data_IF_099430949386
#
_entry.id   IF_099430949386
#
_cell.length_a   1.000
_cell.length_b   1.000
_cell.length_c   1.000
_cell.angle_alpha   90.00
_cell.angle_beta   90.00
_cell.angle_gamma   90.00
#
_symmetry.space_group_name_H-M   'P 1'
#
loop_
_entity.id
_entity.type
_entity.pdbx_description
1 polymer ?
#
# COMPACT_ATOMS: atom_id res chain seq x y z
N UNK A 1 -29.49 7.74 -41.82
CA UNK A 1 -28.99 9.02 -40.52
C UNK A 1 -29.52 8.70 -38.85
N UNK A 2 -30.76 8.17 -38.94
CA UNK A 2 -31.05 8.20 -37.25
C UNK A 2 -29.29 6.81 -36.91
N UNK A 3 -29.27 5.80 -37.30
CA UNK A 3 -27.52 5.03 -37.14
C UNK A 3 -26.60 5.60 -36.29
N UNK A 4 -26.35 6.83 -36.75
CA UNK A 4 -25.03 7.15 -36.46
C UNK A 4 -24.88 8.16 -35.34
N UNK A 5 -25.73 8.44 -34.61
CA UNK A 5 -26.44 9.17 -33.67
C UNK A 5 -26.37 8.28 -32.29
N UNK A 6 -26.49 6.68 -32.98
CA UNK A 6 -26.62 6.43 -31.94
C UNK A 6 -25.07 5.81 -30.63
N UNK A 7 -24.23 6.17 -31.58
CA UNK A 7 -22.25 5.70 -31.28
C UNK A 7 -22.22 7.03 -30.76
N UNK A 8 -23.04 8.31 -30.71
CA UNK A 8 -21.92 9.61 -29.88
C UNK A 8 -22.87 9.15 -28.27
N UNK A 9 -24.19 8.87 -27.64
CA UNK A 9 -24.77 9.28 -26.66
C UNK A 9 -23.98 8.30 -25.71
N UNK A 10 -23.29 6.76 -26.02
CA UNK A 10 -22.63 5.54 -25.38
C UNK A 10 -21.38 6.38 -24.79
N UNK A 11 -20.60 6.95 -25.79
CA UNK A 11 -19.45 7.84 -25.56
C UNK A 11 -19.99 9.24 -24.60
N UNK A 12 -20.69 10.11 -24.67
CA UNK A 12 -21.27 10.65 -24.08
C UNK A 12 -21.65 10.26 -22.45
N UNK A 13 -22.14 9.41 -22.24
CA UNK A 13 -22.55 8.87 -21.10
C UNK A 13 -21.04 8.62 -20.19
N UNK A 14 -20.66 7.47 -20.66
CA UNK A 14 -18.75 7.29 -20.43
C UNK A 14 -18.19 7.97 -20.32
N UNK A 15 -18.15 9.16 -20.73
CA UNK A 15 -17.23 10.85 -20.46
C UNK A 15 -17.72 11.32 -18.74
N UNK A 16 -18.91 11.58 -18.61
CA UNK A 16 -19.83 11.85 -17.82
C UNK A 16 -19.83 10.64 -16.76
N UNK A 17 -19.88 9.36 -16.70
CA UNK A 17 -19.78 8.69 -15.75
C UNK A 17 -17.81 8.54 -15.12
N UNK A 18 -17.43 8.95 -16.34
CA UNK A 18 -15.86 8.72 -15.82
C UNK A 18 -15.43 10.45 -15.15
N UNK A 19 -15.96 11.32 -15.19
CA UNK A 19 -16.29 12.30 -14.95
C UNK A 19 -16.60 12.16 -13.10
N UNK A 20 -17.64 11.60 -13.25
CA UNK A 20 -18.53 11.11 -11.68
C UNK A 20 -17.24 10.62 -10.68
N UNK A 21 -16.56 9.67 -11.63
CA UNK A 21 -15.47 9.14 -11.08
C UNK A 21 -14.76 9.14 -10.22
N UNK A 22 -14.09 10.08 -10.84
CA UNK A 22 -12.56 10.95 -10.77
C UNK A 22 -12.90 11.87 -9.88
N UNK A 23 -14.19 12.77 -9.51
CA UNK A 23 -15.01 13.64 -8.36
C UNK A 23 -14.81 12.98 -7.63
N UNK A 24 -15.59 12.08 -7.70
CA UNK A 24 -16.14 10.98 -5.91
C UNK A 24 -15.23 10.22 -5.04
N UNK A 25 -13.84 9.82 -6.73
CA UNK A 25 -13.06 9.07 -5.74
C UNK A 25 -11.64 9.16 -4.44
N UNK A 26 -12.30 8.78 -3.34
CA UNK A 26 -11.31 9.77 -2.50
C UNK A 26 -9.84 9.43 -2.23
N UNK A 27 -9.28 8.01 -3.11
CA UNK A 27 -7.90 7.73 -3.16
C UNK A 27 -7.02 8.61 -3.77
N UNK A 28 -7.38 9.32 -4.62
CA UNK A 28 -7.01 10.20 -6.21
C UNK A 28 -6.23 11.42 -5.45
N UNK A 29 -5.23 11.43 -5.27
CA UNK A 29 -4.53 12.85 -4.80
C UNK A 29 -5.08 14.29 -6.04
N UNK A 30 -5.49 15.54 -4.98
CA UNK A 30 -5.79 16.64 -5.46
C UNK A 30 -5.37 17.58 -7.07
N UNK A 31 -4.25 16.46 -7.23
CA UNK A 31 -3.27 17.13 -8.32
C UNK A 31 -3.74 16.31 -9.36
N UNK A 32 -3.82 15.38 -9.36
CA UNK A 32 -4.21 14.35 -10.43
C UNK A 32 -5.31 14.04 -10.65
N UNK A 33 -6.31 14.24 -10.04
CA UNK A 33 -7.81 14.46 -10.18
C UNK A 33 -7.86 16.29 -11.14
N UNK A 34 -7.09 16.85 -10.92
CA UNK A 34 -7.11 17.96 -11.61
C UNK A 34 -6.86 18.23 -13.05
N UNK A 35 -5.46 17.29 -13.02
CA UNK A 35 -5.26 17.04 -14.44
C UNK A 35 -6.22 15.98 -15.22
N UNK A 36 -6.50 14.99 -14.82
CA UNK A 36 -7.71 13.77 -15.21
C UNK A 36 -9.07 14.87 -15.48
N UNK A 37 -9.45 15.47 -14.75
CA UNK A 37 -10.92 16.63 -15.36
C UNK A 37 -10.41 17.34 -16.19
N UNK A 38 -9.00 17.97 -16.22
CA UNK A 38 -8.81 18.45 -17.44
C UNK A 38 -8.55 17.84 -18.72
N UNK A 39 -8.33 16.49 -18.91
CA UNK A 39 -8.14 15.53 -19.83
C UNK A 39 -9.49 15.03 -20.29
N UNK A 40 -10.48 15.10 -19.21
CA UNK A 40 -11.87 14.58 -19.57
C UNK A 40 -12.69 15.68 -20.33
N UNK A 41 -12.34 16.92 -19.98
CA UNK A 41 -12.68 18.14 -20.94
C UNK A 41 -11.98 18.13 -21.75
N UNK A 42 -10.88 18.07 -22.36
CA UNK A 42 -10.66 17.86 -23.70
C UNK A 42 -11.18 16.65 -24.36
N UNK A 43 -11.12 15.47 -23.95
CA UNK A 43 -11.97 14.66 -24.61
C UNK A 43 -13.30 14.77 -24.84
N UNK A 44 -13.87 15.19 -24.03
CA UNK A 44 -15.66 16.02 -24.54
C UNK A 44 -15.63 17.26 -25.61
N UNK A 45 -14.53 17.54 -25.22
CA UNK A 45 -14.12 18.83 -26.84
C UNK A 45 -14.13 18.24 -27.97
N UNK A 46 -13.35 16.90 -28.12
CA UNK A 46 -12.87 16.20 -29.56
C UNK A 46 -14.18 15.32 -30.21
N UNK A 47 -15.09 14.92 -28.87
CA UNK A 47 -16.29 14.56 -29.10
C UNK A 47 -17.48 15.48 -29.49
N UNK A 48 -17.40 17.05 -29.17
CA UNK A 48 -18.02 17.63 -29.64
C UNK A 48 -17.94 17.80 -31.14
N UNK A 49 -16.06 18.25 -31.15
CA UNK A 49 -15.52 18.50 -32.54
C UNK A 49 -15.85 17.88 -33.94
N UNK A 50 -15.91 16.51 -33.46
CA UNK A 50 -16.14 15.24 -34.40
C UNK A 50 -17.59 15.63 -34.50
N UNK A 51 -18.77 15.75 -33.70
CA UNK A 51 -19.88 16.38 -33.70
C UNK A 51 -20.31 17.43 -34.78
N UNK A 52 -19.96 18.47 -34.75
CA UNK A 52 -19.57 19.85 -35.77
C UNK A 52 -19.15 19.84 -36.86
N UNK A 53 -17.62 18.57 -36.47
CA UNK A 53 -17.22 18.40 -38.03
C UNK A 53 -18.60 17.58 -39.51
N UNK A 54 -19.22 16.73 -38.31
CA UNK A 54 -20.45 15.81 -39.47
C UNK A 54 -21.32 16.93 -39.61
N UNK A 55 -21.81 17.66 -38.47
CA UNK A 55 -22.89 18.85 -38.80
C UNK A 55 -22.45 19.43 -40.20
N UNK A 56 -21.04 20.11 -40.20
CA UNK A 56 -20.72 21.37 -41.05
C UNK A 56 -20.60 20.08 -42.37
N UNK A 57 -20.23 19.45 -42.64
CA UNK A 57 -20.00 18.74 -43.64
C UNK A 57 -21.80 18.91 -44.31
N UNK A 58 -22.85 18.26 -43.70
CA UNK A 58 -23.90 18.06 -44.05
C UNK A 58 -24.39 19.50 -44.41
N UNK A 59 -24.39 20.42 -43.75
CA UNK A 59 -24.78 22.10 -44.27
C UNK A 59 -23.67 22.65 -44.91
N UNK A 60 -22.50 22.12 -45.11
CA UNK A 60 -21.76 22.91 -46.67
C UNK A 60 -21.05 24.15 -46.15
N UNK A 61 -21.07 24.19 -44.67
CA UNK A 61 -20.10 25.43 -43.91
C UNK A 61 -18.59 24.97 -43.54
N UNK A 62 -18.02 24.87 -44.75
CA UNK A 62 -16.61 25.02 -44.70
C UNK A 62 -15.60 25.66 -43.46
N UNK A 63 -15.93 26.97 -43.46
CA UNK A 63 -15.56 27.80 -42.55
C UNK A 63 -15.48 26.85 -41.24
N UNK A 64 -17.01 26.42 -40.46
CA UNK A 64 -17.06 25.72 -39.25
C UNK A 64 -16.29 24.70 -39.08
N UNK A 65 -16.28 23.71 -40.19
CA UNK A 65 -15.25 22.72 -40.60
C UNK A 65 -14.21 22.68 -40.27
N UNK A 66 -13.08 23.82 -40.99
CA UNK A 66 -12.20 24.64 -40.66
C UNK A 66 -11.81 24.13 -39.39
N UNK A 67 -12.38 25.30 -38.91
CA UNK A 67 -12.37 25.42 -37.40
C UNK A 67 -12.07 24.15 -36.45
N UNK A 68 -13.15 23.61 -36.45
CA UNK A 68 -13.66 21.97 -35.95
C UNK A 68 -12.49 21.12 -36.28
N UNK A 69 -11.60 21.58 -37.34
CA UNK A 69 -10.84 20.76 -37.61
C UNK A 69 -9.23 20.86 -36.85
N UNK A 70 -9.74 22.36 -37.20
CA UNK A 70 -8.07 22.80 -36.31
C UNK A 70 -8.13 22.16 -35.12
N UNK A 71 -8.81 22.73 -34.54
CA UNK A 71 -9.02 22.13 -32.76
C UNK A 71 -9.18 20.72 -32.43
N UNK A 72 -9.73 19.50 -33.25
CA UNK A 72 -8.98 18.40 -33.25
C UNK A 72 -7.83 18.01 -33.03
N UNK A 73 -6.96 18.47 -34.58
CA UNK A 73 -5.54 17.90 -34.49
C UNK A 73 -4.45 19.27 -33.19
N UNK A 74 -5.26 20.17 -32.73
CA UNK A 74 -4.42 20.39 -31.57
C UNK A 74 -4.78 19.88 -30.06
N UNK A 75 -6.22 19.37 -30.16
CA UNK A 75 -6.23 19.25 -28.76
C UNK A 75 -5.60 17.76 -28.82
N UNK A 76 -5.26 16.56 -29.62
CA UNK A 76 -5.22 15.40 -29.72
C UNK A 76 -3.58 15.12 -29.16
N UNK A 77 -2.61 16.18 -29.61
CA UNK A 77 -1.36 15.84 -28.79
C UNK A 77 -1.30 16.81 -27.40
N UNK A 78 -2.17 17.66 -27.25
CA UNK A 78 -2.50 17.92 -25.56
C UNK A 78 -3.41 16.75 -24.46
N UNK A 79 -3.54 15.93 -24.82
CA UNK A 79 -4.20 14.77 -24.45
C UNK A 79 -3.07 14.38 -23.90
N UNK A 80 -2.31 13.85 -24.65
CA UNK A 80 -0.41 12.91 -24.76
C UNK A 80 -0.05 14.16 -23.79
N UNK A 81 0.37 14.87 -23.65
CA UNK A 81 1.45 15.84 -23.08
C UNK A 81 0.74 16.01 -21.63
N UNK A 82 -0.72 15.49 -21.25
CA UNK A 82 -1.60 15.53 -20.05
C UNK A 82 -0.93 14.34 -19.11
N UNK A 83 -1.20 13.19 -19.94
CA UNK A 83 -0.66 11.91 -19.23
C UNK A 83 0.75 11.50 -19.29
N UNK A 84 1.80 12.63 -19.32
CA UNK A 84 2.82 12.92 -19.33
C UNK A 84 3.22 13.16 -17.93
N UNK A 85 2.09 14.14 -17.19
CA UNK A 85 2.38 14.87 -16.27
C UNK A 85 1.92 14.22 -15.23
N UNK A 86 0.66 13.21 -15.33
CA UNK A 86 0.25 11.76 -14.61
C UNK A 86 1.47 10.95 -14.15
N UNK A 87 2.32 10.30 -15.06
CA UNK A 87 3.21 9.41 -15.19
C UNK A 87 4.29 10.40 -14.14
N UNK A 88 4.94 11.81 -14.08
CA UNK A 88 5.87 11.75 -13.68
C UNK A 88 5.90 13.79 -13.87
N UNK A 89 5.45 13.91 -12.65
CA UNK A 89 4.86 15.33 -12.49
C UNK A 89 6.26 16.50 -12.19
N UNK A 90 7.03 16.33 -12.21
CA UNK A 90 8.90 16.51 -11.90
C UNK A 90 9.79 16.79 -12.32
N UNK A 91 9.53 16.29 -13.70
CA UNK A 91 9.89 16.50 -14.92
C UNK A 91 9.43 17.81 -15.83
N UNK A 92 10.16 18.37 -16.64
CA UNK A 92 10.01 19.47 -17.51
C UNK A 92 9.66 18.87 -18.79
N UNK A 93 8.22 18.84 -19.23
CA UNK A 93 8.61 19.04 -20.91
C UNK A 93 8.16 20.13 -21.90
N UNK A 94 8.93 20.56 -21.49
CA UNK A 94 9.35 22.01 -22.33
C UNK A 94 9.37 21.66 -24.19
N UNK A 95 10.02 20.88 -24.62
CA UNK A 95 10.52 20.31 -25.87
C UNK A 95 9.22 19.92 -26.54
N UNK A 96 8.47 18.94 -25.41
CA UNK A 96 7.01 18.68 -26.03
C UNK A 96 5.89 19.53 -26.29
N UNK A 97 5.48 20.37 -25.75
CA UNK A 97 5.24 21.75 -25.38
C UNK A 97 5.53 22.58 -26.66
N UNK A 98 6.84 22.44 -27.41
CA UNK A 98 7.48 23.22 -28.41
C UNK A 98 7.12 22.26 -29.87
N UNK A 99 7.11 21.26 -29.60
CA UNK A 99 6.28 20.08 -31.13
C UNK A 99 4.72 20.73 -30.93
N UNK A 100 4.51 20.86 -29.61
CA UNK A 100 2.73 21.02 -29.81
C UNK A 100 2.65 22.25 -30.31
N UNK A 101 3.25 23.34 -30.02
CA UNK A 101 3.57 24.87 -30.09
C UNK A 101 4.05 24.42 -32.25
N UNK A 102 4.44 23.66 -33.21
CA UNK A 102 4.93 23.87 -34.05
C UNK A 102 3.67 22.66 -34.85
N UNK A 103 3.14 22.16 -34.39
CA UNK A 103 1.32 21.21 -34.72
C UNK A 103 0.34 22.17 -34.61
N UNK A 104 0.56 23.44 -34.05
CA UNK A 104 -0.89 24.46 -33.91
C UNK A 104 -0.46 25.37 -35.19
N UNK A 105 0.90 25.63 -34.95
CA UNK A 105 1.13 26.62 -36.36
C UNK A 105 1.14 25.77 -37.55
N UNK A 106 1.13 24.99 -37.78
CA UNK A 106 1.06 24.33 -39.14
C UNK A 106 -0.41 23.80 -39.40
N UNK A 107 -1.50 23.35 -38.70
CA UNK A 107 -2.52 23.71 -38.77
C UNK A 107 -3.29 24.78 -38.49
N UNK A 108 -2.75 25.92 -38.33
CA UNK A 108 -3.26 27.68 -38.62
C UNK A 108 -3.23 28.07 -40.11
N UNK A 109 -2.37 27.25 -41.08
CA UNK A 109 -2.22 27.75 -42.01
C UNK A 109 -3.51 27.18 -42.88
N UNK A 110 -4.47 26.06 -42.21
CA UNK A 110 -5.46 25.89 -43.04
C UNK A 110 -6.41 27.31 -42.98
N UNK A 111 -6.76 28.23 -42.50
CA UNK A 111 -7.37 29.32 -42.94
C UNK A 111 -7.04 30.17 -43.75
N UNK A 112 -5.62 30.19 -44.44
CA UNK A 112 -4.57 31.41 -45.40
C UNK A 112 -4.05 30.06 -46.80
N UNK A 113 -3.82 28.99 -46.54
CA UNK A 113 -3.40 28.65 -47.35
C UNK A 113 -3.41 26.95 -46.89
N UNK A 114 -3.28 26.46 -48.40
CA UNK A 114 -3.58 24.65 -48.54
C UNK A 114 -2.32 23.63 -48.17
N UNK A 115 -1.61 24.25 -46.89
CA UNK A 115 -0.36 23.74 -46.82
C UNK A 115 -0.15 22.51 -45.83
N UNK A 116 -1.90 22.50 -44.75
CA UNK A 116 -1.89 21.73 -43.93
C UNK A 116 -3.12 20.81 -44.20
N UNK A 117 -4.52 21.47 -44.61
CA UNK A 117 -5.63 20.90 -45.44
C UNK A 117 -6.28 22.16 -45.62
N UNK A 118 -7.27 21.93 -46.86
CA UNK A 118 -8.41 22.65 -46.74
C UNK A 118 -9.83 22.27 -47.56
N UNK A 119 -10.43 22.81 -47.08
CA UNK A 119 -11.89 22.48 -47.13
C UNK A 119 -12.58 22.69 -48.62
N UNK A 120 -13.36 22.12 -49.57
CA UNK A 120 -13.85 23.01 -51.04
C UNK A 120 -15.17 22.08 -50.92
N UNK A 121 -16.07 23.05 -51.16
CA UNK A 121 -17.29 22.40 -51.76
C UNK A 121 -18.14 20.94 -50.10
N UNK A 122 -17.66 21.14 -49.40
CA UNK A 122 -17.77 20.25 -48.36
C UNK A 122 -17.03 18.90 -48.62
N UNK A 123 -16.10 18.89 -49.07
CA UNK A 123 -14.85 18.15 -49.46
C UNK A 123 -13.58 17.98 -48.41
N UNK A 124 -12.73 17.26 -47.74
CA UNK A 124 -11.62 17.42 -46.88
C UNK A 124 -10.47 16.84 -48.26
N UNK A 125 -9.99 18.31 -48.20
CA UNK A 125 -8.78 17.60 -49.19
C UNK A 125 -7.36 18.13 -48.35
N UNK A 126 -6.26 17.01 -48.46
CA UNK A 126 -5.06 16.77 -47.87
C UNK A 126 -3.94 17.49 -48.37
N UNK A 127 -3.16 18.32 -47.59
CA UNK A 127 -1.99 19.05 -47.71
C UNK A 127 -0.50 18.19 -47.62
N UNK A 128 0.44 18.87 -48.03
CA UNK A 128 1.80 18.65 -47.65
C UNK A 128 2.01 18.08 -46.75
N UNK A 129 1.69 18.98 -45.64
CA UNK A 129 1.61 18.80 -43.82
C UNK A 129 0.71 18.13 -43.36
N UNK A 130 -0.03 17.48 -43.97
CA UNK A 130 -1.53 17.17 -43.21
C UNK A 130 -1.19 15.86 -41.95
N UNK A 131 -0.35 15.40 -42.13
CA UNK A 131 0.21 14.21 -41.24
C UNK A 131 0.82 14.81 -39.83
N UNK A 132 1.37 16.17 -39.50
CA UNK A 132 2.18 16.70 -39.18
C UNK A 132 1.89 16.33 -37.58
N UNK A 133 0.38 15.85 -37.21
CA UNK A 133 -0.40 15.72 -35.58
C UNK A 133 -0.05 14.71 -35.69
N UNK A 134 -0.46 13.66 -36.44
CA UNK A 134 -0.05 12.25 -36.69
C UNK A 134 1.30 11.40 -35.90
N UNK A 135 2.06 12.45 -36.86
CA UNK A 135 3.64 12.19 -36.62
C UNK A 135 4.01 12.57 -35.15
N UNK A 136 3.92 13.97 -34.45
CA UNK A 136 4.04 14.41 -32.97
C UNK A 136 3.11 13.70 -32.26
N UNK A 137 2.12 12.65 -32.47
CA UNK A 137 1.43 12.00 -31.73
C UNK A 137 1.99 10.44 -31.43
N UNK A 138 2.76 10.05 -32.88
CA UNK A 138 3.14 8.82 -32.63
C UNK A 138 4.83 9.29 -31.42
N UNK A 139 5.20 10.14 -31.68
CA UNK A 139 6.28 10.73 -30.83
C UNK A 139 6.03 10.57 -29.26
N UNK A 140 5.11 11.18 -29.36
CA UNK A 140 4.57 11.18 -27.74
C UNK A 140 4.25 9.88 -27.33
N UNK A 141 3.97 9.23 -28.37
CA UNK A 141 2.94 8.10 -27.43
C UNK A 141 4.60 6.71 -27.35
N UNK A 142 5.75 6.67 -28.32
CA UNK A 142 6.34 6.18 -27.95
C UNK A 142 7.51 6.88 -26.58
N UNK A 143 6.98 8.21 -26.55
CA UNK A 143 7.82 8.81 -24.85
C UNK A 143 6.76 8.62 -23.94
N UNK A 144 5.75 8.56 -24.15
CA UNK A 144 5.26 7.74 -23.14
C UNK A 144 5.10 6.26 -22.44
N UNK A 145 5.21 5.56 -23.60
CA UNK A 145 5.78 4.12 -23.55
C UNK A 145 6.77 4.09 -23.03
N UNK A 146 8.30 4.91 -23.25
CA UNK A 146 9.32 4.97 -22.38
C UNK A 146 8.82 5.37 -20.73
N UNK A 147 8.21 6.44 -20.25
CA UNK A 147 7.80 6.87 -19.37
C UNK A 147 6.99 5.33 -18.49
N UNK A 148 6.23 5.29 -19.02
CA UNK A 148 5.59 4.32 -18.38
C UNK A 148 6.55 2.59 -18.19
N UNK A 149 7.19 2.44 -19.25
CA UNK A 149 8.17 0.95 -18.70
C UNK A 149 8.99 1.43 -17.24
N UNK A 150 9.68 2.76 -17.77
CA UNK A 150 10.40 2.96 -16.78
C UNK A 150 9.72 2.73 -15.47
N UNK A 151 8.47 3.50 -14.98
CA UNK A 151 7.61 3.47 -13.78
C UNK A 151 7.45 2.01 -13.47
N UNK A 152 7.64 1.34 -14.73
CA UNK A 152 7.27 -0.07 -14.50
C UNK A 152 8.10 -1.05 -13.56
N UNK A 153 9.36 -0.62 -13.94
CA UNK A 153 10.38 -0.76 -12.88
C UNK A 153 10.32 -1.16 -11.87
N UNK A 154 9.61 0.48 -11.33
CA UNK A 154 9.32 0.17 -9.73
C UNK A 154 7.94 -0.21 -9.31
N UNK A 155 7.36 -1.01 -10.10
CA UNK A 155 5.64 -1.60 -9.59
C UNK A 155 5.60 -2.94 -10.59
N UNK A 156 4.71 -3.78 -9.24
CA UNK A 156 4.84 -5.44 -9.87
C UNK A 156 4.05 -5.31 -11.09
N UNK A 157 5.11 -6.77 -11.92
CA UNK A 157 4.49 -6.57 -13.57
C UNK A 157 2.92 -6.99 -13.96
N UNK A 158 2.22 -7.19 -12.84
CA UNK A 158 0.62 -7.60 -13.31
C UNK A 158 0.34 -5.99 -13.71
N UNK A 159 0.34 -5.02 -12.74
CA UNK A 159 -0.04 -3.77 -13.01
C UNK A 159 0.11 -3.05 -14.59
N UNK A 160 1.42 -3.88 -15.04
CA UNK A 160 2.31 -2.85 -16.07
C UNK A 160 0.93 -3.06 -17.60
N UNK A 161 -0.15 -3.71 -17.66
CA UNK A 161 -0.75 -4.98 -18.72
C UNK A 161 -1.79 -3.66 -18.87
N UNK A 162 -2.13 -2.56 -18.09
CA UNK A 162 -3.26 -1.91 -17.98
C UNK A 162 -2.19 -0.71 -19.50
N UNK A 163 -1.68 0.09 -19.15
CA UNK A 163 -0.86 0.98 -19.14
C UNK A 163 -0.35 0.51 -21.00
N UNK A 164 0.10 -0.32 -21.29
CA UNK A 164 1.08 -1.06 -22.24
C UNK A 164 -0.24 -1.52 -23.46
N UNK A 165 -1.79 -1.79 -22.84
CA UNK A 165 -2.86 -2.11 -23.84
C UNK A 165 -3.46 -0.70 -24.13
N UNK A 166 -3.61 -0.50 -23.53
CA UNK A 166 -4.11 1.08 -23.38
C UNK A 166 -3.15 1.85 -24.71
N UNK A 167 -2.20 1.99 -24.48
CA UNK A 167 -0.92 2.90 -25.94
C UNK A 167 -1.37 1.73 -27.26
N UNK A 168 -1.39 0.65 -27.13
CA UNK A 168 -1.45 -0.32 -28.16
C UNK A 168 -2.74 -0.14 -28.69
N UNK A 169 -3.73 0.39 -28.21
CA UNK A 169 -5.36 0.83 -28.37
C UNK A 169 -5.39 1.96 -29.36
N UNK A 170 -4.37 3.46 -28.55
CA UNK A 170 -4.19 4.56 -29.29
C UNK A 170 -3.37 4.32 -30.34
N UNK A 171 -2.45 3.11 -30.78
CA UNK A 171 -2.02 2.91 -31.58
C UNK A 171 -2.77 2.19 -33.31
N UNK A 172 -3.46 1.34 -32.63
CA UNK A 172 -4.43 1.05 -33.48
C UNK A 172 -5.28 1.88 -34.09
N UNK A 173 -6.07 2.79 -33.17
CA UNK A 173 -6.58 3.99 -33.52
C UNK A 173 -5.99 4.64 -34.40
N UNK A 174 -5.29 5.21 -34.04
CA UNK A 174 -3.97 5.96 -35.38
C UNK A 174 -3.84 5.25 -36.65
N UNK A 175 -3.53 4.42 -36.86
CA UNK A 175 -3.28 3.01 -37.78
C UNK A 175 -4.55 3.61 -38.45
N UNK A 176 -5.68 3.11 -37.71
CA UNK A 176 -7.62 2.75 -38.51
C UNK A 176 -7.58 4.35 -38.91
N UNK A 177 -7.42 5.16 -38.45
CA UNK A 177 -7.71 6.31 -38.86
C UNK A 177 -6.55 6.90 -40.50
N UNK A 178 -5.60 6.16 -40.36
CA UNK A 178 -5.29 6.54 -41.65
C UNK A 178 -5.38 5.87 -42.96
N UNK A 179 -6.36 4.60 -42.59
CA UNK A 179 -6.34 3.62 -43.71
C UNK A 179 -7.47 3.23 -43.92
N UNK A 180 -8.72 3.54 -43.03
CA UNK A 180 -10.15 3.69 -43.47
C UNK A 180 -10.56 4.89 -43.52
N UNK A 181 -10.24 5.97 -43.83
CA UNK A 181 -10.55 7.03 -43.94
C UNK A 181 -11.83 7.65 -44.23
N UNK A 182 -12.66 6.84 -45.43
CA UNK A 182 -13.51 7.20 -45.76
C UNK A 182 -15.21 7.17 -45.11
N UNK A 183 -15.07 6.20 -44.23
CA UNK A 183 -16.48 5.30 -44.03
C UNK A 183 -16.77 5.91 -42.94
N UNK A 184 -16.45 7.20 -41.84
CA UNK A 184 -16.72 6.95 -40.31
C UNK A 184 -16.71 8.49 -39.82
N UNK A 185 -17.92 8.86 -39.30
CA UNK A 185 -18.56 9.67 -38.34
C UNK A 185 -17.69 10.31 -37.22
N UNK A 186 -16.84 9.61 -36.76
CA UNK A 186 -16.15 9.24 -35.44
C UNK A 186 -14.89 8.81 -36.22
N UNK A 187 -13.73 9.48 -35.57
CA UNK A 187 -12.43 9.18 -35.67
C UNK A 187 -12.14 7.88 -34.81
N UNK A 188 -12.06 6.98 -34.70
CA UNK A 188 -10.82 6.20 -34.33
C UNK A 188 -9.98 6.55 -33.32
N UNK A 189 -9.71 7.60 -33.21
CA UNK A 189 -8.43 8.05 -32.40
C UNK A 189 -9.57 8.27 -31.81
N UNK A 190 -9.84 9.07 -31.30
CA UNK A 190 -11.24 9.37 -30.61
C UNK A 190 -12.03 8.67 -29.94
N UNK A 191 -12.39 7.37 -30.09
CA UNK A 191 -12.80 6.14 -29.80
C UNK A 191 -11.55 5.87 -28.72
N UNK A 192 -10.32 5.21 -29.20
CA UNK A 192 -9.72 5.44 -28.34
C UNK A 192 -8.93 5.72 -27.33
N UNK A 193 -8.91 6.88 -27.27
CA UNK A 193 -8.60 8.13 -26.40
C UNK A 193 -9.65 8.03 -25.04
N UNK A 194 -11.25 8.23 -25.44
CA UNK A 194 -12.10 7.88 -24.29
C UNK A 194 -11.61 6.28 -23.98
N UNK A 195 -11.26 5.37 -24.67
CA UNK A 195 -11.80 3.72 -23.56
C UNK A 195 -10.36 4.18 -23.18
N UNK A 196 -9.52 4.74 -24.20
CA UNK A 196 -8.04 4.74 -22.72
C UNK A 196 -8.02 5.52 -21.55
N UNK A 197 -8.55 6.59 -21.84
CA UNK A 197 -8.68 7.19 -20.32
C UNK A 197 -9.50 6.61 -19.29
N UNK A 198 -10.13 5.83 -19.52
CA UNK A 198 -11.01 4.98 -18.78
C UNK A 198 -10.41 3.57 -18.07
N UNK A 199 -9.20 3.51 -19.12
CA UNK A 199 -8.84 1.94 -18.59
C UNK A 199 -7.67 2.82 -18.00
N UNK A 200 -7.04 4.01 -18.15
CA UNK A 200 -6.07 4.79 -17.25
C UNK A 200 -6.65 5.03 -15.93
N UNK A 201 -7.66 5.54 -16.18
CA UNK A 201 -8.27 5.77 -14.29
C UNK A 201 -8.31 4.91 -13.83
N UNK A 202 -9.02 3.56 -14.15
CA UNK A 202 -8.56 2.34 -13.48
C UNK A 202 -7.80 1.93 -13.10
N UNK A 203 -6.38 1.97 -13.82
CA UNK A 203 -4.98 1.66 -13.38
C UNK A 203 -4.68 2.54 -12.17
N UNK A 204 -4.99 3.82 -12.22
CA UNK A 204 -4.68 4.59 -11.53
C UNK A 204 -5.23 4.67 -9.81
N UNK A 205 -6.80 4.67 -10.15
CA UNK A 205 -7.78 4.14 -8.87
C UNK A 205 -6.46 2.55 -8.20
N UNK A 206 -6.42 1.40 -8.68
CA UNK A 206 -6.01 0.39 -8.43
C UNK A 206 -4.66 0.55 -7.78
N UNK A 207 -3.70 1.34 -8.06
CA UNK A 207 -2.22 1.87 -7.54
C UNK A 207 -2.53 2.66 -6.66
N UNK A 208 -3.34 3.68 -6.49
CA UNK A 208 -3.69 4.30 -5.29
C UNK A 208 -4.08 4.00 -4.09
N UNK A 209 -5.17 2.68 -4.22
CA UNK A 209 -5.82 2.10 -3.18
C UNK A 209 -4.60 1.27 -3.08
N UNK A 210 -4.20 0.38 -3.25
CA UNK A 210 -2.81 -0.12 -3.10
C UNK A 210 -1.79 0.64 -2.16
N UNK A 211 -1.68 1.44 -2.68
CA UNK A 211 -0.36 2.69 -1.88
C UNK A 211 -1.20 2.87 -0.61
N UNK A 212 -2.24 3.19 0.01
CA UNK A 212 -3.26 3.30 1.10
C UNK A 212 -3.15 2.32 1.85
N UNK A 213 -3.56 0.96 1.20
CA UNK A 213 -3.79 -0.38 1.88
C UNK A 213 -2.02 -0.77 2.28
N UNK A 214 -1.09 -0.72 1.81
CA UNK A 214 0.15 -0.45 2.56
C UNK A 214 0.73 0.39 3.55
N UNK A 215 0.49 1.52 2.76
CA UNK A 215 0.36 2.57 4.31
C UNK A 215 -0.41 1.68 5.49
N UNK A 216 -1.67 1.79 5.25
CA UNK A 216 -2.75 1.32 6.59
C UNK A 216 -2.05 -0.01 7.38
N UNK A 217 -1.41 -0.68 6.41
CA UNK A 217 -0.58 -1.94 7.26
C UNK A 217 0.31 -1.70 7.62
N UNK A 218 1.36 -1.19 7.23
CA UNK A 218 2.73 -0.67 7.89
C UNK A 218 2.20 0.30 9.08
N UNK A 219 1.47 1.62 9.43
CA UNK A 219 0.79 2.26 10.26
C UNK A 219 0.33 1.12 11.14
N UNK A 220 -0.42 -0.04 10.81
CA UNK A 220 -0.85 -1.16 12.00
C UNK A 220 0.04 -2.65 12.89
N UNK A 221 1.42 -2.01 11.95
CA UNK A 221 1.99 -3.09 11.87
C UNK A 221 2.90 -2.61 13.22
N UNK A 222 3.11 -1.02 12.94
CA UNK A 222 3.51 -0.01 13.91
C UNK A 222 2.81 -0.37 15.17
N UNK A 223 1.66 0.02 15.23
CA UNK A 223 1.18 0.19 16.45
C UNK A 223 0.72 -1.03 16.97
N UNK A 224 0.72 -2.35 16.92
CA UNK A 224 1.26 -3.43 16.88
C UNK A 224 2.59 -3.48 17.63
N UNK A 225 3.74 -3.48 16.91
CA UNK A 225 4.94 -3.14 17.83
C UNK A 225 4.86 -2.15 18.94
N UNK A 226 4.18 -1.05 18.93
CA UNK A 226 3.93 -0.27 19.83
C UNK A 226 3.39 -0.56 21.46
N UNK A 227 2.40 -1.75 21.11
CA UNK A 227 1.46 -2.42 21.99
C UNK A 227 2.08 -3.21 22.81
N UNK A 228 3.20 -4.05 22.14
CA UNK A 228 4.31 -5.24 22.52
C UNK A 228 5.74 -5.07 23.30
N UNK A 229 5.73 -3.87 22.79
CA UNK A 229 6.38 -3.05 23.99
C UNK A 229 5.77 -2.16 24.88
N UNK A 230 5.92 -2.83 26.02
CA UNK A 230 5.18 -2.34 27.62
C UNK A 230 5.57 -1.08 27.37
N UNK A 231 5.37 0.28 27.73
CA UNK A 231 5.92 1.50 28.00
C UNK A 231 5.73 1.45 29.15
N UNK A 232 5.68 1.24 29.77
CA UNK A 232 5.65 1.38 31.65
C UNK A 232 6.69 0.48 31.74
N UNK A 233 7.54 -0.71 31.34
CA UNK A 233 8.79 -1.14 31.31
C UNK A 233 9.33 -0.15 30.84
N UNK A 234 9.44 0.53 29.93
CA UNK A 234 10.52 0.90 29.16
C UNK A 234 11.18 2.21 30.46
N UNK A 235 9.33 2.80 30.73
CA UNK A 235 10.04 4.00 31.50
C UNK A 235 10.46 3.66 32.56
N UNK A 236 10.09 2.37 33.66
CA UNK A 236 10.93 2.04 34.64
C UNK A 236 12.09 1.75 34.42
N UNK A 237 12.29 1.04 33.89
CA UNK A 237 13.36 0.91 33.34
C UNK A 237 15.03 1.73 33.09
N UNK A 238 14.17 2.93 31.98
CA UNK A 238 14.76 4.28 32.55
C UNK A 238 15.28 4.77 33.38
N UNK A 239 14.16 4.44 34.03
CA UNK A 239 14.08 5.60 35.76
C UNK A 239 15.20 4.40 36.53
N UNK A 240 15.14 3.07 36.87
CA UNK A 240 16.05 2.54 37.04
C UNK A 240 17.56 2.81 36.90
N UNK A 241 17.62 2.87 35.77
CA UNK A 241 18.92 3.15 34.94
C UNK A 241 19.90 5.08 35.57
N UNK A 242 18.70 5.90 35.41
CA UNK A 242 18.97 7.02 36.32
C UNK A 242 19.73 6.73 37.57
N UNK A 243 18.61 5.85 38.34
CA UNK A 243 18.91 6.28 39.61
C UNK A 243 20.34 5.76 40.23
N UNK A 244 20.66 3.79 38.97
CA UNK A 244 22.15 3.46 39.37
C UNK A 244 23.21 4.19 38.71
N UNK A 245 22.94 5.19 37.99
CA UNK A 245 24.08 6.13 37.20
C UNK A 245 24.96 6.70 38.73
N UNK A 246 24.00 7.24 39.55
CA UNK A 246 24.76 7.61 40.95
C UNK A 246 24.99 6.60 41.85
N UNK A 247 24.25 5.61 41.81
CA UNK A 247 24.58 4.84 43.10
C UNK A 247 25.85 3.79 42.90
N UNK A 248 25.47 3.21 41.38
CA UNK A 248 26.39 1.80 41.12
C UNK A 248 26.77 2.40 39.66
N UNK A 249 27.32 3.02 39.50
CA UNK A 249 27.54 3.01 37.74
C UNK A 249 27.76 1.84 36.54
N UNK A 250 28.58 0.86 37.81
CA UNK A 250 28.86 -0.63 36.47
C UNK A 250 27.57 -1.72 36.74
N UNK A 251 26.47 -1.17 37.29
CA UNK A 251 25.53 -1.19 37.44
C UNK A 251 24.46 -1.10 36.59
N UNK A 252 24.59 -0.07 36.10
CA UNK A 252 24.26 1.23 35.16
C UNK A 252 24.06 0.87 33.74
N UNK A 253 25.71 0.53 33.88
CA UNK A 253 26.18 0.36 32.33
C UNK A 253 25.97 -1.17 31.80
N UNK A 254 25.56 -2.44 33.01
CA UNK A 254 25.05 -3.27 32.62
C UNK A 254 23.72 -3.56 32.70
N UNK A 255 23.31 -2.66 33.39
CA UNK A 255 21.47 -2.85 32.86
C UNK A 255 21.00 -2.38 31.53
N UNK A 256 21.78 -1.13 31.48
CA UNK A 256 21.43 -0.85 29.97
C UNK A 256 21.89 -1.40 28.79
N UNK A 257 23.03 -2.28 28.88
CA UNK A 257 22.77 -2.91 27.82
C UNK A 257 22.40 -4.32 28.07
N UNK A 258 21.79 -4.77 29.07
CA UNK A 258 20.65 -5.64 29.04
C UNK A 258 19.56 -5.00 28.31
N UNK A 259 18.93 -3.76 28.41
CA UNK A 259 17.71 -2.93 28.25
C UNK A 259 17.94 -3.07 26.75
N UNK A 260 19.37 -2.65 25.79
CA UNK A 260 19.40 -2.77 24.42
C UNK A 260 19.17 -3.84 24.21
N UNK A 261 19.52 -5.39 24.81
CA UNK A 261 19.56 -6.06 23.72
C UNK A 261 17.79 -6.64 24.27
N UNK A 262 17.28 -6.45 25.21
CA UNK A 262 15.85 -6.60 25.24
C UNK A 262 15.22 -6.06 24.43
N UNK A 263 15.25 -4.68 23.59
CA UNK A 263 14.59 -4.06 23.22
C UNK A 263 15.20 -4.57 21.73
N UNK A 264 16.13 -5.40 21.28
CA UNK A 264 16.36 -5.37 19.88
C UNK A 264 15.97 -7.32 19.86
N UNK A 265 16.01 -7.94 20.52
CA UNK A 265 15.36 -9.03 20.88
C UNK A 265 13.91 -8.97 20.58
N UNK A 266 12.85 -7.84 20.84
CA UNK A 266 11.52 -7.32 21.05
C UNK A 266 11.78 -7.29 19.76
N UNK A 267 11.77 -6.40 19.17
CA UNK A 267 12.07 -6.19 17.59
C UNK A 267 12.28 -7.17 16.58
N UNK A 268 13.34 -8.19 16.71
CA UNK A 268 13.55 -9.17 16.21
C UNK A 268 12.48 -10.17 16.20
N UNK A 269 11.47 -10.43 17.27
CA UNK A 269 10.12 -11.00 17.44
C UNK A 269 9.25 -11.02 16.53
N UNK A 270 8.82 -9.97 16.64
CA UNK A 270 8.26 -9.06 15.80
C UNK A 270 8.24 -9.56 14.33
N UNK A 271 9.28 -10.07 13.67
CA UNK A 271 9.65 -10.24 12.19
C UNK A 271 9.09 -11.45 11.69
N UNK A 272 9.62 -12.38 13.00
CA UNK A 272 9.36 -13.47 12.67
C UNK A 272 8.55 -14.73 12.81
N UNK A 273 7.78 -14.82 11.62
CA UNK A 273 6.27 -15.48 11.60
C UNK A 273 6.46 -16.97 12.19
N UNK A 274 7.74 -17.53 12.40
CA UNK A 274 8.23 -19.04 12.12
C UNK A 274 8.45 -19.41 13.97
N UNK A 275 8.60 -20.71 14.57
CA UNK A 275 8.89 -21.12 15.55
C UNK A 275 10.40 -20.48 15.48
N UNK A 276 10.75 -20.21 16.89
CA UNK A 276 12.30 -20.21 17.49
C UNK A 276 12.82 -21.21 18.34
N UNK A 277 13.94 -21.72 18.46
CA UNK A 277 14.35 -22.49 19.86
C UNK A 277 14.23 -21.89 20.96
N UNK A 278 13.74 -23.04 22.22
CA UNK A 278 13.63 -22.33 23.25
C UNK A 278 14.34 -22.05 23.59
N UNK A 279 16.06 -22.36 23.58
CA UNK A 279 16.65 -21.52 24.29
C UNK A 279 16.86 -19.65 23.81
N UNK A 280 16.34 -19.84 22.73
CA UNK A 280 16.38 -17.96 22.46
C UNK A 280 15.51 -17.52 22.92
N UNK A 281 13.95 -17.80 23.52
CA UNK A 281 13.12 -17.73 23.88
C UNK A 281 13.11 -17.51 25.69
N UNK A 282 14.29 -18.12 26.31
CA UNK A 282 14.91 -18.35 27.64
C UNK A 282 15.99 -17.45 27.69
N UNK A 283 16.58 -17.21 27.02
CA UNK A 283 17.53 -16.47 26.97
C UNK A 283 16.86 -15.05 26.81
N UNK A 284 15.53 -14.12 25.95
CA UNK A 284 15.15 -12.84 26.26
C UNK A 284 14.54 -13.00 27.42
N UNK A 285 13.73 -14.21 28.17
CA UNK A 285 13.07 -14.44 29.13
C UNK A 285 14.03 -13.87 30.71
N UNK A 286 15.09 -14.53 30.42
CA UNK A 286 16.26 -14.08 31.11
C UNK A 286 16.68 -12.72 31.72
N UNK A 287 16.65 -12.05 30.49
CA UNK A 287 16.99 -10.18 30.08
C UNK A 287 16.32 -9.60 31.01
N UNK A 288 14.56 -9.87 30.59
CA UNK A 288 13.58 -9.21 31.29
C UNK A 288 13.49 -9.83 32.65
N UNK A 289 13.52 -10.80 32.80
CA UNK A 289 13.77 -10.80 34.78
C UNK A 289 15.09 -10.84 35.29
N UNK A 290 16.29 -10.55 34.90
CA UNK A 290 17.34 -9.92 35.28
C UNK A 290 17.03 -8.57 35.27
N UNK A 291 16.36 -7.77 34.70
CA UNK A 291 16.44 -6.31 34.79
C UNK A 291 14.85 -6.21 35.63
N UNK A 292 14.06 -6.72 36.20
CA UNK A 292 13.06 -6.63 37.35
C UNK A 292 13.34 -6.61 38.25
N UNK A 293 14.56 -7.78 38.30
CA UNK A 293 14.92 -8.18 39.57
C UNK A 293 16.38 -7.23 40.22
N UNK A 294 16.70 -6.15 39.68
CA UNK A 294 17.18 -5.25 39.74
C UNK A 294 16.43 -4.28 40.44
N UNK A 295 15.31 -3.93 39.87
CA UNK A 295 14.48 -3.25 40.55
C UNK A 295 13.81 -3.22 41.69
N UNK A 296 13.43 -5.19 41.70
CA UNK A 296 12.65 -5.49 42.81
C UNK A 296 13.59 -6.17 43.57
N UNK A 297 14.14 -6.21 44.19
CA UNK A 297 15.16 -7.39 45.28
C UNK A 297 14.89 -8.08 45.84
N UNK A 298 12.77 -8.52 46.30
CA UNK A 298 12.76 -9.41 46.88
C UNK A 298 11.90 -10.06 46.11
N UNK A 299 12.34 -10.39 44.74
CA UNK A 299 11.89 -10.82 43.43
C UNK A 299 13.46 -12.03 43.23
N UNK A 300 13.14 -13.35 42.94
CA UNK A 300 14.13 -14.03 42.11
C UNK A 300 13.17 -15.16 41.14
N UNK A 301 14.18 -14.96 39.81
CA UNK A 301 13.40 -16.10 39.02
C UNK A 301 14.84 -17.36 38.44
N UNK A 302 14.07 -18.46 39.03
CA UNK A 302 14.94 -19.68 38.96
C UNK A 302 14.51 -20.04 37.57
N UNK A 303 15.20 -21.24 36.78
CA UNK A 303 15.76 -22.21 35.63
C UNK A 303 15.74 -23.36 35.95
N UNK A 304 15.22 -24.49 35.66
CA UNK A 304 15.45 -25.82 35.82
C UNK A 304 15.33 -26.25 34.26
N UNK A 305 15.87 -26.49 33.82
CA UNK A 305 16.37 -26.61 32.21
C UNK A 305 16.91 -27.59 31.83
N UNK A 306 15.84 -28.88 31.76
CA UNK A 306 16.40 -30.44 31.46
C UNK A 306 15.74 -30.96 30.21
N UNK A 307 15.28 -30.11 29.47
CA UNK A 307 14.88 -30.16 28.00
C UNK A 307 14.86 -28.47 27.32
N UNK A 308 15.81 -28.31 26.18
CA UNK A 308 16.32 -27.35 25.39
C UNK A 308 16.16 -27.83 23.97
N UNK A 309 15.81 -29.04 23.43
CA UNK A 309 16.04 -29.48 21.88
C UNK A 309 14.72 -29.39 21.13
N UNK A 310 13.69 -28.48 21.48
CA UNK A 310 12.77 -27.76 20.78
C UNK A 310 12.50 -26.76 20.51
N UNK A 311 11.17 -26.24 19.40
CA UNK A 311 10.91 -24.65 19.12
C UNK A 311 9.70 -24.14 20.16
N UNK A 312 9.41 -23.39 20.14
CA UNK A 312 8.45 -22.09 20.31
C UNK A 312 7.95 -21.35 19.53
N UNK A 313 6.51 -20.49 19.35
CA UNK A 313 6.48 -19.41 18.94
C UNK A 313 7.24 -18.54 19.69
N UNK A 314 7.76 -17.33 19.38
CA UNK A 314 8.47 -15.99 19.99
C UNK A 314 7.22 -15.37 21.43
N UNK A 315 8.27 -14.68 22.31
CA UNK A 315 6.97 -14.50 23.26
C UNK A 315 6.01 -15.57 23.87
N UNK A 316 6.46 -16.43 24.04
CA UNK A 316 5.77 -18.07 24.80
C UNK A 316 6.05 -17.90 26.26
N UNK A 317 7.59 -17.46 26.90
CA UNK A 317 7.49 -17.97 27.82
C UNK A 317 7.71 -16.32 28.27
N UNK A 318 8.10 -15.47 27.89
CA UNK A 318 8.16 -13.67 28.46
C UNK A 318 6.90 -13.46 29.31
N UNK A 319 6.02 -13.64 28.65
CA UNK A 319 4.48 -12.93 29.20
C UNK A 319 3.69 -13.32 29.99
N UNK A 320 4.59 -15.04 29.99
CA UNK A 320 3.34 -15.65 31.48
C UNK A 320 4.99 -15.54 32.95
N UNK A 321 6.17 -15.28 32.53
CA UNK A 321 7.34 -14.79 33.27
C UNK A 321 6.32 -13.44 33.93
N UNK A 322 6.34 -12.34 33.18
CA UNK A 322 6.38 -11.28 33.46
C UNK A 322 4.99 -11.03 33.96
N UNK A 323 3.78 -12.12 34.21
CA UNK A 323 3.05 -11.79 34.90
C UNK A 323 2.60 -12.46 36.14
N UNK A 324 3.80 -13.69 35.83
CA UNK A 324 3.95 -14.09 37.84
C UNK A 324 4.57 -13.00 38.61
N UNK A 325 5.63 -11.86 37.75
CA UNK A 325 6.70 -11.65 38.43
C UNK A 325 5.85 -10.62 38.92
N UNK A 326 5.11 -9.74 37.97
CA UNK A 326 4.08 -8.26 38.55
C UNK A 326 2.76 -8.70 38.95
N UNK A 327 2.32 -9.73 38.98
CA UNK A 327 0.56 -10.17 39.68
C UNK A 327 1.20 -10.84 40.73
N UNK A 328 1.82 -11.80 40.38
CA UNK A 328 2.31 -12.93 41.68
C UNK A 328 2.85 -12.69 42.62
N UNK A 329 4.38 -12.62 42.39
CA UNK A 329 5.63 -12.34 43.55
C UNK A 329 5.45 -10.74 43.98
N UNK A 330 5.60 -10.03 43.26
CA UNK A 330 5.55 -8.56 43.60
C UNK A 330 5.05 -8.10 44.85
N UNK A 331 4.57 -8.45 45.41
CA UNK A 331 4.29 -8.00 46.85
C UNK A 331 4.62 -8.91 48.10
N UNK A 332 5.07 -9.69 47.82
CA UNK A 332 5.84 -10.94 48.71
C UNK A 332 6.99 -10.85 49.06
N UNK A 333 7.46 -10.62 50.81
CA UNK A 333 8.43 -10.61 51.32
C UNK A 333 9.49 -11.48 50.23
N UNK A 334 9.16 -12.50 50.06
CA UNK A 334 10.00 -13.72 49.36
C UNK A 334 9.44 -14.04 47.66
N UNK A 335 9.87 -13.30 46.76
CA UNK A 335 8.92 -13.72 45.73
C UNK A 335 9.32 -14.67 44.80
N UNK A 336 9.16 -15.53 44.42
CA UNK A 336 10.18 -16.43 43.72
C UNK A 336 9.29 -17.13 42.65
N UNK A 337 9.83 -17.00 41.52
CA UNK A 337 9.07 -17.49 40.30
C UNK A 337 9.83 -18.83 39.84
N UNK A 338 9.74 -19.72 39.30
CA UNK A 338 10.70 -20.76 38.93
C UNK A 338 9.90 -21.17 37.01
N UNK A 339 11.03 -21.21 36.55
CA UNK A 339 10.88 -21.64 35.03
C UNK A 339 11.56 -23.14 34.78
N UNK A 340 10.34 -23.98 35.07
CA UNK A 340 11.54 -25.36 34.51
C UNK A 340 10.93 -25.92 32.30
N UNK A 341 11.64 -26.83 32.26
CA UNK A 341 11.78 -27.67 31.16
C UNK A 341 11.82 -28.75 30.70
N UNK A 342 11.00 -29.75 31.02
CA UNK A 342 11.38 -31.08 30.53
C UNK A 342 10.99 -31.90 29.28
N UNK A 343 11.46 -33.30 29.10
CA UNK A 343 10.76 -34.22 27.71
C UNK A 343 9.71 -35.16 28.30
N UNK A 344 8.64 -35.45 28.04
CA UNK A 344 7.37 -36.78 28.27
C UNK A 344 7.79 -37.26 26.76
N UNK A 345 7.15 -38.22 27.65
CA UNK A 345 7.09 -38.95 26.25
C UNK A 345 5.89 -38.56 24.83
N UNK A 346 5.39 -37.67 24.81
CA UNK A 346 4.52 -37.56 23.92
C UNK A 346 4.52 -36.13 23.63
N UNK A 347 5.50 -34.86 24.44
CA UNK A 347 5.44 -33.98 24.33
C UNK A 347 6.45 -33.12 25.12
N UNK A 348 7.08 -31.85 24.91
CA UNK A 348 7.78 -30.96 25.59
C UNK A 348 6.53 -30.17 26.49
N UNK A 349 7.54 -30.23 27.46
CA UNK A 349 6.81 -29.16 28.91
C UNK A 349 7.34 -28.59 29.36
N UNK A 350 6.51 -26.66 29.23
CA UNK A 350 7.00 -25.66 30.24
C UNK A 350 6.56 -25.60 31.33
N UNK A 351 6.78 -25.38 32.15
CA UNK A 351 6.12 -24.73 33.71
C UNK A 351 6.90 -23.92 34.20
N UNK A 352 5.54 -22.47 34.64
CA UNK A 352 6.17 -22.06 34.91
C UNK A 352 5.08 -21.50 36.17
N UNK A 353 5.86 -21.35 37.47
CA UNK A 353 5.10 -21.42 38.56
C UNK A 353 5.69 -20.62 39.72
N UNK A 354 4.48 -19.41 40.51
CA UNK A 354 4.51 -18.43 41.16
C UNK A 354 4.73 -18.93 42.59
N UNK A 355 5.19 -18.02 43.45
CA UNK A 355 4.41 -18.38 45.49
C UNK A 355 3.91 -17.12 45.58
N UNK A 356 2.92 -16.44 44.32
CA UNK A 356 2.66 -14.95 44.36
C UNK A 356 1.38 -15.26 45.21
N UNK A 357 0.21 -14.15 44.77
CA UNK A 357 -0.93 -13.99 45.82
C UNK A 357 -1.95 -15.12 45.12
N UNK A 358 -1.72 -15.37 43.99
CA UNK A 358 -3.05 -16.70 43.79
C UNK A 358 -4.19 -15.34 43.20
N UNK A 359 -5.06 -16.37 42.50
CA UNK A 359 -6.49 -15.96 42.11
C UNK A 359 -7.46 -17.43 42.17
N UNK A 360 -8.76 -17.20 42.37
CA UNK A 360 -9.60 -17.89 41.89
C UNK A 360 -10.21 -18.14 40.62
N UNK A 361 -9.90 -19.53 39.81
CA UNK A 361 -10.18 -19.43 38.41
C UNK A 361 -11.42 -19.61 38.01
N UNK A 362 -12.36 -20.05 39.31
CA UNK A 362 -14.09 -20.21 38.76
C UNK A 362 -14.70 -19.14 39.05
N UNK A 363 -13.60 -17.91 39.50
CA UNK A 363 -14.63 -16.26 39.48
C UNK A 363 -14.47 -15.63 38.89
N UNK A 364 -13.08 -15.59 37.79
CA UNK A 364 -12.96 -14.98 36.69
C UNK A 364 -13.46 -15.10 35.42
N UNK A 365 -14.59 -15.78 35.02
CA UNK A 365 -14.94 -15.97 33.85
C UNK A 365 -15.40 -14.27 32.92
N UNK A 366 -15.76 -13.44 33.99
CA UNK A 366 -15.82 -12.47 33.55
C UNK A 366 -15.38 -10.96 33.35
N UNK A 367 -14.12 -11.33 33.77
CA UNK A 367 -13.15 -9.80 34.03
C UNK A 367 -12.28 -10.09 32.89
N UNK A 368 -12.52 -9.50 31.59
CA UNK A 368 -11.76 -9.47 30.25
C UNK A 368 -10.32 -9.27 30.25
N UNK A 369 -10.24 -8.15 31.33
CA UNK A 369 -8.32 -7.80 31.87
C UNK A 369 -7.56 -7.93 32.47
N UNK A 370 -7.82 -9.44 32.70
CA UNK A 370 -6.70 -10.47 34.00
C UNK A 370 -5.88 -11.25 33.03
N UNK A 371 -6.57 -11.71 31.77
CA UNK A 371 -5.76 -12.73 31.14
C UNK A 371 -5.49 -12.22 29.59
N UNK A 372 -5.13 -11.69 29.32
CA UNK A 372 -5.27 -11.73 27.60
C UNK A 372 -3.70 -11.88 26.96
N UNK A 373 -2.85 -12.11 28.51
CA UNK A 373 -1.70 -12.52 28.06
C UNK A 373 -1.26 -13.44 27.54
N UNK A 374 -1.95 -14.25 28.48
CA UNK A 374 -2.07 -15.84 28.59
C UNK A 374 -2.81 -16.70 27.27
N UNK A 375 -4.26 -15.73 26.99
CA UNK A 375 -5.02 -16.34 26.60
C UNK A 375 -4.27 -15.79 24.55
N UNK A 376 -3.65 -15.03 24.41
CA UNK A 376 -2.88 -15.27 23.38
C UNK A 376 -1.68 -15.36 23.52
N UNK A 377 -1.10 -15.97 24.10
CA UNK A 377 -0.16 -17.52 24.31
C UNK A 377 -0.62 -18.70 23.81
N UNK A 378 -1.64 -18.89 24.61
CA UNK A 378 -2.89 -20.06 23.41
C UNK A 378 -3.23 -19.82 22.67
N UNK A 379 -3.73 -19.11 21.98
CA UNK A 379 -3.90 -19.02 20.51
C UNK A 379 -2.89 -19.25 19.64
N UNK A 380 -1.85 -18.33 20.15
CA UNK A 380 -0.53 -18.59 19.50
C UNK A 380 -0.02 -20.15 19.34
N UNK A 381 0.33 -20.55 20.32
CA UNK A 381 0.45 -22.19 20.32
C UNK A 381 -0.14 -23.12 19.90
N UNK A 382 -1.17 -22.71 19.74
CA UNK A 382 -2.82 -23.73 18.80
C UNK A 382 -2.48 -23.04 17.66
N UNK A 383 -2.26 -22.34 16.84
CA UNK A 383 -1.98 -22.13 15.52
C UNK A 383 -0.76 -22.40 15.23
N UNK A 384 0.09 -22.35 15.84
CA UNK A 384 1.70 -22.53 15.25
C UNK A 384 2.38 -24.19 15.53
N UNK A 385 1.99 -24.57 16.87
CA UNK A 385 2.30 -25.91 16.57
C UNK A 385 1.42 -26.90 17.81
N UNK A 386 -0.01 -26.80 17.73
CA UNK A 386 -0.76 -27.48 18.11
C UNK A 386 -0.36 -27.79 19.51
N UNK A 387 -0.07 -26.63 20.19
CA UNK A 387 0.38 -27.35 21.78
C UNK A 387 -0.78 -25.89 22.81
N UNK A 388 -1.00 -27.12 23.71
CA UNK A 388 -1.83 -26.52 24.67
C UNK A 388 -1.47 -25.64 26.31
N UNK A 389 -2.11 -24.89 26.88
CA UNK A 389 -2.17 -24.04 27.96
C UNK A 389 -2.77 -24.86 29.12
N UNK A 390 -2.27 -25.14 30.36
CA UNK A 390 -3.55 -25.22 31.66
C UNK A 390 -2.60 -24.13 32.69
N UNK A 391 -3.43 -23.42 33.47
CA UNK A 391 -3.47 -22.25 34.59
C UNK A 391 -3.91 -23.11 36.16
N UNK A 392 -3.49 -23.24 36.82
CA UNK A 392 -3.92 -23.80 38.04
C UNK A 392 -3.20 -22.90 39.08
N UNK A 393 -4.11 -21.79 39.76
CA UNK A 393 -4.30 -21.01 40.66
C UNK A 393 -4.80 -20.79 42.13
N UNK A 394 -4.83 -21.05 43.25
CA UNK A 394 -5.52 -20.92 44.04
C UNK A 394 -4.53 -19.82 45.21
N UNK A 395 -5.58 -18.56 45.13
CA UNK A 395 -5.60 -17.65 46.68
C UNK A 395 -4.49 -17.78 47.74
N UNK A 396 -3.60 -16.65 47.43
CA UNK A 396 -2.34 -17.20 48.76
C UNK A 396 -1.44 -18.06 48.03
N UNK A 397 -1.72 -19.22 47.04
CA UNK A 397 -0.61 -20.21 47.41
C UNK A 397 0.27 -20.07 45.74
N UNK A 398 0.10 -19.25 44.76
CA UNK A 398 0.45 -18.87 43.51
C UNK A 398 -0.01 -18.99 42.77
N UNK A 399 0.44 -19.36 41.50
CA UNK A 399 -0.29 -20.09 40.22
C UNK A 399 0.79 -20.86 39.46
N UNK A 400 0.71 -21.65 39.10
CA UNK A 400 1.14 -22.57 38.28
C UNK A 400 0.57 -22.44 36.64
N UNK A 401 1.86 -22.12 35.52
CA UNK A 401 0.96 -22.45 33.80
C UNK A 401 1.62 -23.48 32.96
N UNK A 402 1.26 -24.55 32.99
CA UNK A 402 1.85 -25.61 32.34
C UNK A 402 1.63 -25.54 30.66
N UNK A 403 2.23 -25.61 29.99
CA UNK A 403 2.62 -25.52 28.39
C UNK A 403 2.83 -26.69 27.85
N UNK A 404 2.34 -27.13 26.74
CA UNK A 404 2.39 -28.43 26.57
C UNK A 404 2.71 -28.45 24.67
N UNK A 405 4.02 -28.79 24.28
CA UNK A 405 3.97 -28.55 22.86
C UNK A 405 4.72 -29.86 22.21
N UNK A 406 3.31 -30.84 21.23
CA UNK A 406 3.55 -31.97 20.84
C UNK A 406 4.91 -31.96 20.40
N UNK A 407 5.55 -33.38 20.21
CA UNK A 407 6.82 -33.63 19.83
C UNK A 407 6.55 -34.01 18.25
#
# INVERSE_FOLDING_TARGET
MQDKYIVLAPIMLQIIGLALAVVIDPYIKKHDRKIMMIIIGLVFSLVVQNYLDHISDLITMDVLRTIASVWGYWVRPVILIMFFYILNKERSYKLFWGLIGINTAVYFTAFFSKVAFWIENGHFLRGPLCFTCHIISVIMLVYLLYLTICELKRSPRRESVFPVFNMLMIFVGIAMDLFASDLEVISYLTITVVSGSLFYYIWLHLRFVREHERALMAEQRIQIMMTQIQPHFLYNTLSTIQALCRIDPEKAFDTTEKFGMYLRQNIDSLSQPELIPIQKELEHTKIYADIEMIRFQNVRVEYDINDDSFSVPALTVQPIVENAIKHGVRIRDEGIVRVSTQMKEKYHEIVISDNGKGFDTKQQSDSETGHIGIKNVEERLQKMCHGTVSVESKPGEGTTVTLHIPI
#
